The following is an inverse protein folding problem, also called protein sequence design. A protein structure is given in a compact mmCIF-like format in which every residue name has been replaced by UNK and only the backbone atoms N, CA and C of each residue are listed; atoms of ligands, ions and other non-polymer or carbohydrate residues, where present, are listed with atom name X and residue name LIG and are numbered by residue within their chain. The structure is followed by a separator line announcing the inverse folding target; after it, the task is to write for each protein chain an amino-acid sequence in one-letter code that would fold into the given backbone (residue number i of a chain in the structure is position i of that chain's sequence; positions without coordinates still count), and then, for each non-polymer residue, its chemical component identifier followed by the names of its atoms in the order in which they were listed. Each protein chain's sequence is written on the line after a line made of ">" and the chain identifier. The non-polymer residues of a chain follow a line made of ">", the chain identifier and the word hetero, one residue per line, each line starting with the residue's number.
data_IF_190547254457
#
_entry.id   IF_190547254457
#
_cell.length_a   1.000
_cell.length_b   1.000
_cell.length_c   1.000
_cell.angle_alpha   90.00
_cell.angle_beta   90.00
_cell.angle_gamma   90.00
#
_symmetry.space_group_name_H-M   'P 1'
#
loop_
_entity.id
_entity.type
_entity.pdbx_description
1 polymer ?
#
# COMPACT_ATOMS: atom_id res chain seq x y z
N UNK A 1 -24.47 5.61 20.56
CA UNK A 1 -23.44 5.54 21.30
C UNK A 1 -23.41 3.68 20.57
N UNK A 2 -22.22 3.32 20.03
CA UNK A 2 -21.37 2.46 19.29
C UNK A 2 -20.70 0.88 19.78
N UNK A 3 -20.89 -0.38 19.84
CA UNK A 3 -20.25 -0.38 20.75
C UNK A 3 -18.84 -0.62 19.56
N UNK A 4 -17.70 -1.50 20.17
CA UNK A 4 -16.65 -1.65 19.19
C UNK A 4 -16.81 -2.22 17.87
N UNK A 5 -17.69 -2.80 17.68
CA UNK A 5 -17.88 -4.06 16.60
C UNK A 5 -18.44 -2.78 15.30
N UNK A 6 -19.22 -2.22 16.15
CA UNK A 6 -20.14 -1.08 15.46
C UNK A 6 -19.37 -0.33 14.75
N UNK A 7 -18.58 0.31 16.08
CA UNK A 7 -17.26 1.48 15.35
C UNK A 7 -16.29 1.07 14.56
N UNK A 8 -16.03 -0.38 14.61
CA UNK A 8 -15.09 -0.76 13.33
C UNK A 8 -15.65 -0.99 12.32
N UNK A 9 -17.02 -1.78 12.23
CA UNK A 9 -17.36 -1.67 10.75
C UNK A 9 -17.89 -0.66 9.97
N UNK A 10 -18.16 0.85 11.14
CA UNK A 10 -18.36 2.31 10.55
C UNK A 10 -17.51 2.55 9.77
N UNK A 11 -16.46 2.39 10.42
CA UNK A 11 -14.95 2.76 9.75
C UNK A 11 -14.38 1.99 8.86
N UNK A 12 -15.01 0.63 8.22
CA UNK A 12 -14.34 -0.46 7.86
C UNK A 12 -12.74 -0.89 8.10
N UNK A 13 -12.43 -0.85 9.43
CA UNK A 13 -11.52 -1.72 9.94
C UNK A 13 -12.01 -2.85 10.59
N UNK A 14 -11.18 -3.98 11.39
CA UNK A 14 -11.27 -4.77 12.09
C UNK A 14 -11.79 -4.49 13.68
N UNK A 15 -12.10 -5.19 14.67
CA UNK A 15 -11.85 -4.65 15.92
C UNK A 15 -10.60 -5.09 16.47
N UNK A 16 -9.76 -5.69 15.71
CA UNK A 16 -7.88 -5.89 16.28
C UNK A 16 -7.49 -4.61 16.28
N UNK A 17 -7.80 -4.24 15.05
CA UNK A 17 -7.32 -2.87 14.55
C UNK A 17 -7.44 -1.97 15.07
N UNK A 18 -8.97 -1.68 15.73
CA UNK A 18 -9.50 -0.65 16.84
C UNK A 18 -8.48 -0.79 18.09
N UNK A 19 -8.43 -2.26 18.46
CA UNK A 19 -7.56 -2.23 19.82
C UNK A 19 -6.32 -2.12 19.52
N UNK A 20 -6.10 -2.18 18.58
CA UNK A 20 -4.32 -1.85 18.20
C UNK A 20 -3.93 -0.17 18.38
N UNK A 21 -4.76 0.62 18.28
CA UNK A 21 -4.96 2.20 18.09
C UNK A 21 -5.31 2.69 18.96
N UNK A 22 -6.12 1.52 19.99
CA UNK A 22 -6.22 1.90 21.45
C UNK A 22 -4.81 2.01 22.44
N UNK A 23 -4.09 0.26 22.15
CA UNK A 23 -2.99 0.31 22.58
C UNK A 23 -1.58 1.53 22.57
N UNK A 24 -1.77 1.81 20.79
CA UNK A 24 -0.71 2.94 20.56
C UNK A 24 -1.25 4.41 21.21
N UNK A 25 -2.42 4.92 21.65
CA UNK A 25 -3.13 5.79 22.48
C UNK A 25 -3.34 6.70 21.07
N UNK A 26 -3.40 6.12 19.76
CA UNK A 26 -4.04 6.88 19.00
C UNK A 26 -5.71 7.07 18.75
N UNK A 27 -6.44 6.45 19.32
CA UNK A 27 -7.84 6.45 20.06
C UNK A 27 -8.27 5.96 21.13
N UNK A 28 -8.79 7.38 21.80
CA UNK A 28 -8.54 6.94 23.25
C UNK A 28 -9.67 5.99 24.03
N UNK A 29 -9.82 5.88 24.77
CA UNK A 29 -10.45 4.35 24.86
C UNK A 29 -11.81 4.87 26.10
N UNK A 30 -12.64 5.06 25.39
CA UNK A 30 -13.83 5.27 26.61
C UNK A 30 -14.36 4.23 28.01
N UNK A 31 -14.22 4.59 29.06
CA UNK A 31 -14.63 4.38 30.36
C UNK A 31 -15.96 3.11 29.84
N UNK A 32 -15.93 2.22 30.70
CA UNK A 32 -16.56 0.83 30.71
C UNK A 32 -18.43 1.92 31.03
N UNK A 33 -19.30 1.85 30.92
CA UNK A 33 -20.42 1.97 30.92
C UNK A 33 -21.03 1.22 32.72
N UNK A 34 -22.12 1.33 33.31
CA UNK A 34 -23.14 0.71 34.02
C UNK A 34 -23.02 -0.75 33.92
N UNK A 35 -22.95 -1.35 32.28
CA UNK A 35 -23.17 -2.40 31.85
C UNK A 35 -21.82 -3.84 31.69
N UNK A 36 -20.58 -2.78 31.57
CA UNK A 36 -19.39 -3.13 31.41
C UNK A 36 -18.88 -2.93 30.00
N UNK A 37 -19.84 -2.28 29.36
CA UNK A 37 -19.43 -2.48 27.88
C UNK A 37 -18.61 -0.72 27.82
N UNK A 38 -17.83 -0.59 26.64
CA UNK A 38 -17.63 0.97 25.98
C UNK A 38 -18.38 1.42 25.23
N UNK A 39 -18.77 2.61 24.99
CA UNK A 39 -19.72 3.19 23.85
C UNK A 39 -18.77 4.18 23.30
N UNK A 40 -19.24 3.90 21.74
CA UNK A 40 -18.09 5.13 21.18
C UNK A 40 -18.98 5.94 20.73
N UNK A 41 -18.74 7.46 20.72
CA UNK A 41 -19.65 8.57 19.83
C UNK A 41 -18.96 8.56 18.63
N UNK A 42 -20.15 9.61 17.54
CA UNK A 42 -19.59 9.93 16.84
C UNK A 42 -18.10 10.37 16.09
N UNK A 43 -17.75 11.42 17.20
CA UNK A 43 -16.52 11.91 17.18
C UNK A 43 -15.35 10.55 16.83
N UNK A 44 -15.37 9.60 17.96
CA UNK A 44 -14.91 8.34 17.90
C UNK A 44 -14.76 7.53 16.41
N UNK A 45 -15.88 8.33 15.36
CA UNK A 45 -16.05 7.28 14.08
C UNK A 45 -15.37 8.14 13.15
N UNK A 46 -15.09 9.40 13.09
CA UNK A 46 -14.47 10.83 12.73
C UNK A 46 -13.13 10.12 12.80
N UNK A 47 -12.44 10.14 14.20
CA UNK A 47 -11.16 9.79 14.61
C UNK A 47 -10.89 8.71 13.93
N UNK A 48 -11.39 7.65 14.05
CA UNK A 48 -11.03 6.10 13.58
C UNK A 48 -11.07 6.28 11.71
N UNK A 49 -11.57 6.79 11.34
CA UNK A 49 -11.48 6.99 9.46
C UNK A 49 -10.62 7.97 9.39
N UNK A 50 -10.07 9.05 9.83
CA UNK A 50 -8.93 10.03 9.92
C UNK A 50 -7.50 8.86 10.39
N UNK A 51 -7.03 8.37 11.48
CA UNK A 51 -6.35 7.13 11.40
C UNK A 51 -6.19 6.26 10.42
N UNK A 52 -7.08 5.56 10.13
CA UNK A 52 -7.36 4.98 8.58
C UNK A 52 -6.88 5.09 7.60
N UNK A 53 -7.21 6.14 7.17
CA UNK A 53 -6.79 6.93 5.93
C UNK A 53 -5.29 7.27 5.83
N UNK A 54 -5.01 7.44 7.08
CA UNK A 54 -3.73 8.49 7.04
C UNK A 54 -2.58 6.50 7.08
N UNK A 55 -2.93 5.78 7.52
CA UNK A 55 -2.53 4.78 7.72
C UNK A 55 -2.23 3.74 6.50
N UNK A 56 -3.85 3.43 5.57
CA UNK A 56 -3.96 3.31 4.43
C UNK A 56 -3.15 4.07 3.24
N UNK A 57 -2.91 4.96 3.58
CA UNK A 57 -1.73 6.36 2.51
C UNK A 57 -0.19 6.19 3.15
N UNK A 58 0.23 4.42 4.04
CA UNK A 58 1.25 4.40 4.12
C UNK A 58 1.92 5.59 5.01
N UNK A 59 1.41 6.50 6.19
CA UNK A 59 1.88 6.93 7.24
C UNK A 59 2.23 5.82 8.10
N UNK A 60 3.36 5.77 8.84
CA UNK A 60 3.76 5.46 10.15
C UNK A 60 2.89 5.77 11.20
N UNK A 61 2.31 5.05 11.70
CA UNK A 61 1.25 5.09 13.00
C UNK A 61 1.90 6.37 14.06
N UNK A 62 3.57 6.13 14.38
CA UNK A 62 4.08 7.32 15.79
C UNK A 62 3.86 8.88 14.22
N UNK A 63 3.93 9.03 13.47
CA UNK A 63 3.59 9.51 12.45
C UNK A 63 2.23 10.60 12.18
N UNK A 64 1.32 9.44 12.01
CA UNK A 64 -0.25 9.81 12.27
C UNK A 64 -0.20 10.45 14.15
N UNK A 65 -0.20 10.09 14.89
CA UNK A 65 -0.31 10.69 15.94
C UNK A 65 0.09 12.12 16.08
N UNK A 66 1.54 12.20 15.62
CA UNK A 66 1.85 13.58 15.37
C UNK A 66 0.71 14.74 15.28
N UNK A 67 0.10 14.12 13.67
CA UNK A 67 -0.47 15.04 12.57
C UNK A 67 -2.06 15.13 13.52
N UNK A 68 -2.40 13.81 13.90
CA UNK A 68 -3.89 14.31 14.89
C UNK A 68 -3.81 15.40 15.91
N UNK A 69 -2.43 15.42 16.52
CA UNK A 69 -2.48 16.70 17.27
C UNK A 69 -2.03 18.22 16.56
N UNK A 70 -1.60 17.65 15.95
CA UNK A 70 -0.64 19.37 15.07
C UNK A 70 -2.29 20.68 15.08
N UNK A 71 -1.74 21.42 14.77
CA UNK A 71 -2.53 22.63 14.08
C UNK A 71 -3.21 22.22 12.82
N UNK A 72 -4.22 22.64 12.75
CA UNK A 72 -5.13 22.85 11.52
C UNK A 72 -4.10 23.20 10.05
N UNK A 73 -3.35 23.80 10.34
CA UNK A 73 -2.57 24.62 9.23
C UNK A 73 -1.26 23.48 8.81
N UNK A 74 -0.63 23.28 9.85
CA UNK A 74 0.16 21.86 10.18
C UNK A 74 -0.18 20.88 9.64
N UNK A 75 -1.40 20.22 9.60
CA UNK A 75 -2.26 19.19 9.10
C UNK A 75 -2.38 19.16 7.68
N UNK A 76 -2.85 20.32 7.34
CA UNK A 76 -3.07 20.47 6.20
C UNK A 76 -2.23 20.53 5.52
N UNK A 77 -0.80 21.37 5.51
CA UNK A 77 0.64 21.10 5.13
C UNK A 77 0.95 19.90 5.03
N UNK A 78 0.68 18.67 6.02
CA UNK A 78 1.17 17.39 5.51
C UNK A 78 0.07 16.86 4.88
N UNK A 79 -0.87 16.60 4.91
CA UNK A 79 -2.02 16.51 3.86
C UNK A 79 -1.32 16.34 2.18
N UNK A 80 -0.84 17.90 1.98
CA UNK A 80 -0.38 18.36 1.10
C UNK A 80 0.69 17.29 0.44
N UNK A 81 1.91 16.80 1.21
CA UNK A 81 3.12 16.58 1.59
C UNK A 81 2.84 15.24 1.32
N UNK A 82 1.73 14.51 1.92
CA UNK A 82 1.33 13.15 1.14
C UNK A 82 1.12 13.13 0.05
N UNK A 83 0.20 14.13 -0.04
CA UNK A 83 -0.86 13.61 -1.80
C UNK A 83 0.40 13.66 -2.82
N UNK A 84 1.26 14.74 -2.57
CA UNK A 84 2.77 14.70 -3.67
C UNK A 84 3.36 14.03 -3.78
N UNK A 85 3.78 12.91 -2.29
CA UNK A 85 4.23 11.54 -2.53
C UNK A 85 3.46 10.34 -3.19
N UNK A 86 2.53 10.42 -2.32
CA UNK A 86 1.51 9.63 -3.28
C UNK A 86 1.12 9.91 -4.87
N UNK A 87 1.02 10.97 -5.24
CA UNK A 87 1.27 11.28 -7.11
C UNK A 87 2.39 10.55 -7.48
N UNK A 88 3.94 11.07 -6.76
CA UNK A 88 5.01 10.51 -6.96
C UNK A 88 5.44 9.20 -7.18
N UNK A 89 4.63 8.19 -6.69
CA UNK A 89 4.96 6.91 -6.41
C UNK A 89 4.05 6.43 -7.56
N UNK A 90 2.59 6.98 -7.66
CA UNK A 90 1.95 6.41 -8.74
C UNK A 90 2.86 6.78 -10.14
N UNK A 91 3.24 7.63 -10.29
CA UNK A 91 4.17 7.64 -11.56
C UNK A 91 5.44 6.97 -11.81
N UNK A 92 6.08 6.62 -10.94
CA UNK A 92 6.73 5.75 -11.00
C UNK A 92 6.25 4.15 -11.08
N UNK A 93 5.55 4.10 -10.26
CA UNK A 93 4.96 2.28 -10.75
C UNK A 93 4.26 2.51 -11.93
N UNK A 94 3.68 3.84 -12.30
CA UNK A 94 3.28 3.56 -13.97
C UNK A 94 4.54 3.05 -15.07
N UNK A 95 5.79 3.99 -14.71
CA UNK A 95 7.08 4.14 -15.35
C UNK A 95 7.34 2.62 -15.04
N UNK A 96 7.33 2.07 -13.95
CA UNK A 96 7.55 0.46 -13.97
C UNK A 96 6.85 0.17 -14.82
N UNK A 97 5.37 -0.01 -14.70
CA UNK A 97 4.42 -1.47 -15.66
C UNK A 97 5.02 -1.30 -17.49
N UNK A 98 4.91 0.15 -17.66
CA UNK A 98 5.14 0.42 -18.55
C UNK A 98 6.49 -0.62 -19.25
N UNK A 99 8.08 -0.53 -18.51
CA UNK A 99 9.01 -1.39 -19.20
C UNK A 99 8.63 -2.78 -18.72
N UNK A 100 7.83 -3.38 -17.31
CA UNK A 100 7.49 -4.44 -17.40
C UNK A 100 6.67 -5.17 -18.46
N UNK A 101 6.11 -3.98 -19.35
CA UNK A 101 4.92 -4.60 -20.88
C UNK A 101 5.69 -4.61 -21.82
N UNK A 102 7.12 -3.81 -21.75
CA UNK A 102 8.08 -3.84 -23.03
C UNK A 102 8.85 -5.09 -23.01
N UNK A 103 8.82 -5.94 -22.37
CA UNK A 103 9.76 -7.17 -21.87
C UNK A 103 8.85 -7.91 -22.34
N UNK A 104 7.54 -8.15 -22.57
CA UNK A 104 6.20 -9.35 -22.84
C UNK A 104 6.56 -8.69 -24.60
N UNK A 105 6.84 -7.89 -25.36
CA UNK A 105 6.52 -7.33 -26.53
C UNK A 105 8.24 -8.04 -27.19
N UNK A 106 9.16 -7.93 -26.81
CA UNK A 106 10.24 -9.07 -27.18
C UNK A 106 11.77 -8.23 -26.99
N UNK A 107 12.38 -8.78 -27.17
CA UNK A 107 14.27 -8.75 -26.39
C UNK A 107 15.24 -7.20 -26.78
N UNK A 108 14.31 -6.43 -27.50
CA UNK A 108 14.87 -5.28 -27.72
C UNK A 108 14.58 -4.15 -27.23
N UNK A 109 13.56 -3.99 -26.54
CA UNK A 109 13.02 -2.59 -25.80
C UNK A 109 13.36 -2.54 -24.34
N UNK A 110 13.80 -3.23 -23.75
CA UNK A 110 13.91 -3.49 -22.39
C UNK A 110 15.64 -2.95 -21.98
N UNK A 111 16.13 -3.03 -23.09
CA UNK A 111 17.93 -2.74 -22.94
C UNK A 111 18.24 -1.53 -22.54
N UNK A 112 19.54 -0.89 -22.09
CA UNK A 112 19.84 0.64 -22.42
C UNK A 112 20.25 0.42 -23.96
N UNK A 113 20.28 1.69 -24.48
CA UNK A 113 20.89 1.94 -25.76
C UNK A 113 22.33 1.37 -26.18
N UNK A 114 23.07 1.05 -24.58
CA UNK A 114 24.74 0.62 -25.36
C UNK A 114 24.26 -0.74 -24.97
N UNK A 115 23.45 -1.25 -24.48
CA UNK A 115 23.65 -3.08 -24.16
C UNK A 115 23.16 -3.33 -25.93
N UNK A 116 22.21 -2.67 -26.28
CA UNK A 116 21.72 -2.60 -27.94
C UNK A 116 22.77 -2.97 -29.01
N UNK A 117 23.46 -1.87 -28.92
CA UNK A 117 24.61 -1.37 -29.69
C UNK A 117 25.58 -2.66 -29.45
N UNK A 118 25.97 -2.72 -28.09
CA UNK A 118 26.96 -4.12 -27.99
C UNK A 118 26.47 -5.30 -28.47
N UNK A 119 25.28 -5.80 -28.33
CA UNK A 119 24.74 -6.82 -28.68
C UNK A 119 24.75 -7.13 -30.59
N UNK A 120 24.30 -6.09 -31.05
CA UNK A 120 24.66 -5.73 -32.63
C UNK A 120 25.81 -5.93 -32.89
N UNK A 121 26.74 -5.27 -32.25
CA UNK A 121 28.04 -5.76 -32.48
C UNK A 121 28.68 -6.90 -32.24
N UNK A 122 27.77 -7.60 -31.74
CA UNK A 122 28.45 -9.47 -31.20
C UNK A 122 27.88 -10.20 -32.40
N UNK A 123 26.57 -9.81 -32.88
CA UNK A 123 26.09 -10.22 -34.01
C UNK A 123 26.71 -10.39 -35.46
N UNK A 124 27.40 -8.91 -35.54
CA UNK A 124 28.50 -8.87 -36.85
C UNK A 124 29.40 -9.76 -36.60
N UNK A 125 29.79 -9.81 -35.59
CA UNK A 125 31.09 -10.49 -35.38
C UNK A 125 31.32 -12.00 -34.87
N UNK A 126 30.15 -12.50 -35.71
CA UNK A 126 29.27 -13.77 -35.80
C UNK A 126 28.84 -15.25 -34.24
N UNK A 127 29.01 -13.97 -33.27
CA UNK A 127 28.87 -14.29 -31.64
C UNK A 127 27.37 -15.00 -32.04
N UNK A 128 27.29 -16.36 -31.93
CA UNK A 128 25.93 -16.96 -31.84
C UNK A 128 25.30 -16.39 -30.41
N UNK A 129 24.23 -15.15 -30.29
CA UNK A 129 23.95 -14.73 -29.19
C UNK A 129 22.79 -16.06 -28.59
N UNK A 130 23.25 -16.33 -27.59
CA UNK A 130 21.91 -17.50 -27.26
C UNK A 130 20.83 -17.02 -26.70
N UNK A 131 19.48 -17.24 -27.67
CA UNK A 131 17.73 -16.83 -27.38
C UNK A 131 18.09 -17.90 -26.35
N UNK A 132 17.89 -16.96 -25.17
CA UNK A 132 17.19 -17.90 -23.53
C UNK A 132 15.58 -17.84 -24.14
N UNK A 133 15.65 -18.72 -24.51
CA UNK A 133 13.53 -19.09 -24.88
C UNK A 133 13.05 -18.97 -23.10
N UNK A 134 12.76 -17.58 -23.15
CA UNK A 134 11.48 -17.61 -22.32
C UNK A 134 10.33 -17.94 -23.26
N UNK A 135 10.31 -18.70 -22.95
CA UNK A 135 8.83 -19.45 -24.09
C UNK A 135 7.99 -19.99 -22.84
N UNK A 136 7.83 -18.59 -22.03
CA UNK A 136 6.51 -18.89 -20.72
C UNK A 136 4.90 -19.10 -21.67
N UNK A 137 4.86 -20.07 -22.26
CA UNK A 137 3.08 -19.87 -22.33
C UNK A 137 2.42 -18.96 -21.67
N UNK A 138 1.63 -17.89 -22.40
CA UNK A 138 0.71 -17.33 -21.81
C UNK A 138 -0.09 -17.82 -20.27
N UNK A 139 -0.28 -18.19 -18.86
CA UNK A 139 -0.97 -18.65 -18.46
C UNK A 139 -0.25 -19.34 -17.44
N UNK A 140 0.48 -20.21 -16.76
CA UNK A 140 1.32 -20.68 -16.30
C UNK A 140 1.94 -20.10 -15.09
N UNK A 141 2.22 -18.71 -14.73
CA UNK A 141 3.52 -18.70 -13.64
C UNK A 141 2.33 -17.64 -12.83
N UNK A 142 1.20 -17.27 -13.00
CA UNK A 142 0.82 -16.30 -11.93
C UNK A 142 -0.94 -17.78 -11.47
N UNK A 143 -0.66 -18.98 -10.72
CA UNK A 143 -1.35 -18.95 -9.63
C UNK A 143 -1.58 -18.40 -8.49
N UNK A 144 -1.96 -17.71 -8.03
CA UNK A 144 -2.43 -16.93 -6.96
C UNK A 144 -2.04 -18.21 -5.59
N UNK A 145 -1.32 -17.74 -4.89
CA UNK A 145 -1.22 -19.10 -3.52
C UNK A 145 -2.64 -18.83 -3.01
N UNK A 146 -3.12 -20.00 -2.93
CA UNK A 146 -4.56 -20.04 -1.73
C UNK A 146 -3.90 -19.73 -0.99
N UNK A 147 -4.77 -18.99 0.20
CA UNK A 147 -5.14 -18.29 1.42
C UNK A 147 -4.73 -19.37 2.15
N UNK A 148 -3.70 -19.59 3.35
CA UNK A 148 -3.26 -20.89 4.54
C UNK A 148 -4.30 -20.73 5.43
N UNK A 149 -5.28 -21.96 4.97
CA UNK A 149 -6.69 -22.28 5.70
C UNK A 149 -5.82 -22.58 6.95
N UNK A 150 -6.01 -21.69 7.97
CA UNK A 150 -5.66 -21.30 9.11
C UNK A 150 -6.47 -22.99 9.72
N UNK A 151 -6.39 -24.40 9.49
CA UNK A 151 -6.82 -25.11 10.89
C UNK A 151 -7.45 -24.76 12.24
N UNK A 152 -8.54 -25.68 12.95
CA UNK A 152 -8.87 -24.78 14.24
C UNK A 152 -8.12 -25.31 15.17
#
# INVERSE_FOLDING_TARGET
>A
MLTISQLAAYAGVTVRAVRHYHAKGLLPEPPRDASGYRRYDAGAVVELIRIRTLADAGVPLSRVRELLAADEDQFIAAIDDIDRRLRAEIRDRQRARERVAELAVGDRLALPPEAVEYLERLRELGVPIVRSRWNATPGSWWRPRSPIRCRP
#
